data_IF_646039903082
#
_entry.id   IF_646039903082
#
_cell.length_a   1.000
_cell.length_b   1.000
_cell.length_c   1.000
_cell.angle_alpha   90.00
_cell.angle_beta   90.00
_cell.angle_gamma   90.00
#
_symmetry.space_group_name_H-M   'P 1'
#
loop_
_entity.id
_entity.type
_entity.pdbx_description
1 polymer ?
#
# COMPACT_ATOMS: atom_id res chain seq x y z
N UNK A 1 -15.56 7.20 5.31
CA UNK A 1 -14.12 6.46 5.80
C UNK A 1 -13.97 7.13 7.08
N UNK A 2 -13.38 6.16 8.27
CA UNK A 2 -13.04 6.95 9.01
C UNK A 2 -11.29 7.27 8.81
N UNK A 3 -11.46 8.56 9.93
CA UNK A 3 -9.96 9.04 9.35
C UNK A 3 -9.11 7.76 9.76
N UNK A 4 -9.19 7.21 10.83
CA UNK A 4 -8.27 5.80 10.41
C UNK A 4 -8.16 4.80 9.52
N UNK A 5 -8.75 4.54 8.65
CA UNK A 5 -8.57 3.99 7.86
C UNK A 5 -7.86 4.49 6.46
N UNK A 6 -7.78 5.63 6.24
CA UNK A 6 -6.99 6.12 5.37
C UNK A 6 -5.91 6.86 5.68
N UNK A 7 -5.54 6.54 7.10
CA UNK A 7 -3.97 6.55 7.87
C UNK A 7 -3.00 5.21 7.53
N UNK A 8 -3.78 4.36 8.05
CA UNK A 8 -3.02 3.06 7.73
C UNK A 8 -3.17 2.63 6.54
N UNK A 9 -3.97 2.77 5.03
CA UNK A 9 -3.65 2.96 3.58
C UNK A 9 -1.94 3.92 3.44
N UNK A 10 -1.86 5.07 4.04
CA UNK A 10 -1.04 5.70 3.26
C UNK A 10 0.47 5.19 4.54
N UNK A 11 0.19 4.91 5.72
CA UNK A 11 1.52 4.17 6.27
C UNK A 11 2.20 3.14 5.38
N UNK A 12 0.76 2.50 4.93
CA UNK A 12 1.40 0.72 4.10
C UNK A 12 2.10 0.99 2.88
N UNK A 13 1.25 1.92 2.71
CA UNK A 13 1.57 2.96 0.87
C UNK A 13 3.80 3.05 1.20
N UNK A 14 3.49 3.84 2.18
CA UNK A 14 5.30 4.57 2.71
C UNK A 14 5.91 3.08 3.18
N UNK A 15 5.63 2.18 4.01
CA UNK A 15 6.18 0.72 4.25
C UNK A 15 6.67 -0.02 2.50
N UNK A 16 5.69 -0.47 1.64
CA UNK A 16 6.26 -0.53 0.55
C UNK A 16 7.08 0.09 -0.37
N UNK A 17 7.01 1.46 -0.77
CA UNK A 17 7.86 2.33 -1.30
C UNK A 17 9.43 2.35 -0.63
N UNK A 18 9.56 2.44 0.93
CA UNK A 18 10.84 1.93 1.53
C UNK A 18 11.19 0.58 1.28
N UNK A 19 10.64 -0.09 1.64
CA UNK A 19 11.18 -1.79 1.18
C UNK A 19 12.37 -2.01 -0.67
N UNK A 20 11.12 -1.32 -1.19
CA UNK A 20 11.30 -1.20 -2.52
C UNK A 20 12.51 -0.16 -3.21
N UNK A 21 12.37 0.39 -2.58
CA UNK A 21 13.62 1.44 -3.07
C UNK A 21 14.86 0.93 -2.33
N UNK A 22 14.99 0.60 -1.19
CA UNK A 22 15.67 -0.60 -0.60
C UNK A 22 16.64 -1.37 -1.37
N UNK A 23 16.00 -2.24 -2.12
CA UNK A 23 16.27 -2.99 -2.93
C UNK A 23 16.87 -2.73 -4.12
N UNK A 24 16.00 -1.95 -5.04
CA UNK A 24 16.52 -1.37 -5.72
C UNK A 24 17.60 -0.41 -5.59
N UNK A 25 18.00 0.49 -4.49
CA UNK A 25 19.26 0.73 -4.57
C UNK A 25 20.55 -0.03 -4.20
N UNK A 26 20.66 -1.23 -3.73
CA UNK A 26 21.22 -2.31 -3.41
C UNK A 26 21.67 -2.91 -4.81
N UNK A 27 20.34 -3.55 -5.23
CA UNK A 27 20.85 -4.36 -6.91
C UNK A 27 21.41 -2.80 -7.54
N UNK A 28 20.87 -1.92 -8.04
CA UNK A 28 21.19 -1.05 -8.49
C UNK A 28 22.73 -0.46 -8.72
N UNK A 29 23.09 -0.58 -6.81
CA UNK A 29 24.45 -0.45 -7.08
C UNK A 29 25.14 -1.95 -7.78
N UNK A 30 24.77 -2.79 -7.21
CA UNK A 30 25.54 -3.87 -7.70
C UNK A 30 25.79 -3.86 -9.13
N UNK A 31 24.53 -3.33 -10.01
CA UNK A 31 24.86 -3.38 -11.48
C UNK A 31 25.47 -2.74 -12.28
N UNK A 32 25.83 -0.92 -11.16
CA UNK A 32 26.48 -0.02 -11.48
C UNK A 32 27.96 -0.72 -11.49
N UNK A 33 28.28 -1.45 -10.46
CA UNK A 33 29.86 -1.87 -9.90
C UNK A 33 30.02 -3.29 -11.28
N UNK A 34 29.45 -4.28 -12.23
CA UNK A 34 29.42 -5.16 -13.05
C UNK A 34 29.49 -4.28 -13.83
N UNK A 35 28.91 -2.95 -14.62
CA UNK A 35 28.83 -2.18 -15.44
C UNK A 35 30.37 -1.77 -16.11
N UNK A 36 30.92 -1.26 -14.66
CA UNK A 36 32.35 -0.91 -14.57
C UNK A 36 33.61 -2.16 -14.71
N UNK A 37 32.58 -3.39 -14.16
CA UNK A 37 33.81 -4.40 -14.82
C UNK A 37 34.02 -4.75 -16.03
N UNK A 38 32.92 -4.43 -17.24
CA UNK A 38 33.05 -4.56 -18.14
C UNK A 38 31.70 -6.23 -18.55
N UNK A 39 31.37 -6.72 -17.91
CA UNK A 39 31.04 -7.90 -17.91
C UNK A 39 29.20 -7.80 -18.26
N UNK A 40 28.42 -9.01 -18.70
CA UNK A 40 27.83 -8.66 -18.60
C UNK A 40 26.64 -9.28 -17.80
N UNK A 41 25.41 -8.55 -17.07
CA UNK A 41 24.72 -8.56 -15.69
C UNK A 41 23.59 -10.09 -15.98
N UNK A 42 23.65 -11.02 -14.76
CA UNK A 42 22.91 -12.15 -15.10
C UNK A 42 21.45 -11.43 -14.86
N UNK A 43 20.32 -11.96 -15.92
CA UNK A 43 19.38 -11.42 -16.31
C UNK A 43 18.17 -12.12 -15.39
N UNK A 44 18.49 -12.47 -13.95
CA UNK A 44 17.92 -12.75 -12.85
C UNK A 44 17.74 -11.49 -11.80
N UNK A 45 19.14 -10.48 -11.81
CA UNK A 45 19.10 -9.31 -11.09
C UNK A 45 18.66 -7.98 -12.13
N UNK A 46 18.94 -8.28 -13.44
CA UNK A 46 18.03 -7.00 -14.08
C UNK A 46 16.08 -7.44 -14.08
N UNK A 47 15.78 -8.68 -13.82
CA UNK A 47 14.43 -8.79 -13.58
C UNK A 47 14.16 -7.93 -11.72
N UNK A 48 14.88 -8.48 -11.05
CA UNK A 48 15.25 -7.55 -9.76
C UNK A 48 14.79 -6.26 -9.76
N UNK A 49 15.63 -5.76 -10.33
CA UNK A 49 15.80 -3.94 -10.29
C UNK A 49 14.89 -3.63 -11.19
N UNK A 50 14.15 -4.52 -12.46
CA UNK A 50 13.40 -3.60 -13.21
C UNK A 50 12.09 -4.11 -11.94
N UNK A 51 11.70 -4.72 -11.69
CA UNK A 51 10.60 -4.92 -10.98
C UNK A 51 10.46 -3.87 -9.87
N UNK A 52 11.67 -3.64 -9.46
CA UNK A 52 11.97 -2.36 -8.21
C UNK A 52 11.84 -1.54 -8.49
N UNK A 53 12.09 -1.18 -9.88
CA UNK A 53 11.57 -0.18 -10.70
C UNK A 53 9.98 0.49 -10.85
N UNK A 54 9.53 -0.34 -11.49
CA UNK A 54 8.45 -0.50 -11.42
C UNK A 54 7.29 -0.19 -10.34
N UNK A 55 7.86 -1.11 -9.36
CA UNK A 55 7.11 -0.72 -8.00
C UNK A 55 7.15 0.89 -7.63
N UNK A 56 8.80 0.30 -7.33
CA UNK A 56 8.77 2.24 -6.77
C UNK A 56 7.88 3.15 -7.45
N UNK A 57 7.84 3.55 -8.91
CA UNK A 57 7.40 4.42 -9.62
C UNK A 57 5.65 4.19 -9.81
N UNK A 58 5.01 3.19 -9.47
CA UNK A 58 3.72 2.65 -8.90
C UNK A 58 3.60 2.92 -7.97
N UNK A 59 4.08 2.80 -6.48
CA UNK A 59 4.28 3.37 -5.35
C UNK A 59 4.22 4.94 -5.09
N UNK A 60 5.05 5.38 -5.93
CA UNK A 60 4.88 7.07 -6.36
C UNK A 60 3.97 7.54 -6.21
N UNK A 61 3.20 7.02 -7.62
CA UNK A 61 1.94 7.50 -8.46
C UNK A 61 0.92 7.33 -7.80
N UNK A 62 1.03 6.50 -7.06
CA UNK A 62 -0.21 6.02 -6.11
C UNK A 62 -0.75 6.50 -4.54
N UNK A 63 0.64 7.59 -4.21
CA UNK A 63 0.39 8.42 -3.59
C UNK A 63 -0.72 9.47 -3.40
N UNK A 64 -0.93 10.02 -4.47
CA UNK A 64 -1.48 11.12 -4.29
C UNK A 64 -2.84 10.80 -4.91
N UNK A 65 -3.68 10.84 -3.51
CA UNK A 65 -5.44 9.55 -3.93
C UNK A 65 -5.86 10.71 -3.93
N UNK A 66 -6.20 10.62 -5.61
CA UNK A 66 -7.16 11.66 -5.78
C UNK A 66 -8.64 11.04 -6.92
N UNK A 67 -8.57 9.90 -7.34
CA UNK A 67 -9.63 9.18 -8.23
C UNK A 67 -9.24 7.60 -8.78
N UNK A 68 -8.09 7.01 -8.14
CA UNK A 68 -7.76 5.83 -8.81
C UNK A 68 -7.80 4.13 -7.75
N UNK A 69 -8.73 4.35 -6.96
CA UNK A 69 -9.05 3.69 -5.91
C UNK A 69 -8.88 2.21 -6.16
N UNK A 70 -9.90 2.40 -7.50
CA UNK A 70 -10.36 1.21 -7.83
C UNK A 70 -9.33 0.29 -9.07
N UNK A 71 -8.37 1.05 -9.41
CA UNK A 71 -7.52 0.59 -10.15
C UNK A 71 -6.00 0.10 -9.33
N UNK A 72 -6.25 0.43 -8.11
CA UNK A 72 -5.05 0.13 -6.94
C UNK A 72 -4.93 -1.23 -6.82
N UNK A 73 -6.25 -1.73 -6.59
CA UNK A 73 -6.31 -3.19 -6.56
C UNK A 73 -5.70 -4.39 -7.10
N UNK A 74 -6.15 -4.52 -8.32
CA UNK A 74 -5.45 -5.40 -9.15
C UNK A 74 -4.23 -5.52 -9.50
N UNK A 75 -3.49 -3.69 -9.52
CA UNK A 75 -1.89 -4.20 -9.79
C UNK A 75 -1.30 -4.01 -8.46
N UNK A 76 -1.71 -3.95 -7.36
CA UNK A 76 -0.94 -4.42 -5.55
C UNK A 76 -0.98 -6.17 -6.22
N UNK A 77 -1.83 -6.84 -5.94
CA UNK A 77 -1.86 -8.36 -6.41
C UNK A 77 -0.92 -8.57 -7.37
N UNK A 78 -0.68 -7.65 -8.86
CA UNK A 78 0.15 -7.71 -9.47
C UNK A 78 1.73 -8.04 -9.08
N UNK A 79 1.81 -7.06 -8.48
CA UNK A 79 3.18 -6.73 -7.74
C UNK A 79 3.56 -7.59 -6.62
N UNK A 80 2.51 -7.86 -6.07
CA UNK A 80 2.77 -9.21 -5.03
C UNK A 80 3.43 -10.55 -5.72
N UNK A 81 2.82 -11.02 -7.02
CA UNK A 81 3.22 -12.35 -7.83
C UNK A 81 4.62 -11.64 -8.29
N UNK A 82 5.04 -10.60 -8.77
CA UNK A 82 6.23 -10.15 -9.55
C UNK A 82 7.20 -10.47 -8.74
N UNK A 83 7.11 -9.74 -7.21
CA UNK A 83 8.09 -9.75 -5.54
C UNK A 83 8.02 -11.32 -5.59
N UNK A 84 7.00 -12.18 -5.24
CA UNK A 84 7.22 -13.61 -5.33
C UNK A 84 8.25 -14.00 -5.99
N UNK A 85 8.23 -13.78 -7.33
CA UNK A 85 8.87 -14.13 -8.51
C UNK A 85 10.18 -14.27 -7.97
N UNK A 86 10.66 -12.38 -7.68
CA UNK A 86 12.21 -12.15 -7.69
C UNK A 86 12.37 -12.97 -6.10
N UNK A 87 11.79 -12.96 -5.04
CA UNK A 87 12.16 -13.75 -3.88
C UNK A 87 12.53 -15.04 -4.36
N UNK A 88 11.89 -15.91 -5.60
CA UNK A 88 12.06 -16.95 -5.86
C UNK A 88 13.48 -17.37 -6.83
N UNK A 89 14.17 -16.14 -7.84
CA UNK A 89 14.51 -15.80 -8.47
C UNK A 89 15.84 -16.06 -7.59
N UNK A 90 15.87 -14.86 -6.70
CA UNK A 90 17.03 -15.10 -5.88
C UNK A 90 17.38 -16.42 -4.96
N UNK A 91 16.33 -16.85 -4.15
CA UNK A 91 16.34 -17.83 -3.34
C UNK A 91 17.14 -19.35 -4.11
N UNK A 92 16.87 -19.75 -5.30
CA UNK A 92 17.08 -20.64 -6.32
C UNK A 92 18.34 -20.89 -6.34
N UNK A 93 18.69 -19.43 -6.64
CA UNK A 93 20.51 -18.96 -6.91
C UNK A 93 21.30 -19.52 -5.45
N UNK A 94 20.59 -19.18 -4.44
CA UNK A 94 21.37 -18.68 -3.45
C UNK A 94 21.56 -20.59 -2.55
N UNK A 95 20.43 -21.55 -2.84
CA UNK A 95 20.59 -22.69 -2.75
C UNK A 95 20.78 -22.28 -0.87
N UNK A 96 21.14 -23.68 -0.14
CA UNK A 96 21.11 -23.99 1.22
C UNK A 96 22.25 -22.99 1.90
N UNK A 97 23.46 -22.58 1.17
CA UNK A 97 24.41 -22.11 1.59
C UNK A 97 24.82 -20.68 1.60
N UNK A 98 23.43 -19.87 1.56
CA UNK A 98 23.81 -18.30 1.82
C UNK A 98 24.80 -17.78 1.04
N UNK A 99 25.51 -17.34 2.13
CA UNK A 99 26.91 -16.15 1.62
C UNK A 99 28.58 -17.35 1.40
N UNK A 100 27.87 -18.62 1.84
CA UNK A 100 28.72 -19.86 1.49
C UNK A 100 28.88 -20.46 -0.11
N UNK A 101 27.82 -19.56 -1.42
CA UNK A 101 27.25 -20.54 -2.38
C UNK A 101 28.58 -20.01 -3.31
N UNK A 102 28.68 -21.13 -4.33
CA UNK A 102 29.95 -20.90 -5.06
C UNK A 102 29.88 -19.63 -6.22
N UNK A 103 28.44 -19.37 -6.34
CA UNK A 103 28.03 -18.09 -7.06
C UNK A 103 28.39 -16.69 -6.21
N UNK A 104 27.88 -16.66 -4.52
CA UNK A 104 28.14 -15.79 -4.12
C UNK A 104 29.60 -15.43 -4.15
N UNK A 105 30.64 -16.16 -3.86
CA UNK A 105 32.22 -16.04 -3.90
C UNK A 105 32.51 -15.83 -5.41
N UNK A 106 31.97 -16.56 -6.58
CA UNK A 106 32.62 -15.99 -8.03
C UNK A 106 32.11 -14.79 -8.83
N UNK A 107 30.87 -14.53 -8.25
CA UNK A 107 30.14 -12.99 -8.84
C UNK A 107 29.69 -12.00 -7.45
N UNK A 108 28.81 -12.40 -7.12
CA UNK A 108 28.08 -10.92 -5.95
C UNK A 108 29.33 -10.57 -5.11
N UNK A 109 30.29 -11.09 -4.15
CA UNK A 109 30.99 -11.22 -3.54
C UNK A 109 32.47 -10.42 -4.33
N UNK A 110 32.71 -11.12 -5.49
CA UNK A 110 33.77 -10.84 -6.37
C UNK A 110 33.39 -9.53 -7.00
N UNK A 111 32.43 -9.08 -7.70
CA UNK A 111 31.94 -7.92 -7.86
C UNK A 111 31.79 -6.70 -6.44
N UNK A 112 30.53 -6.99 -5.56
CA UNK A 112 30.30 -5.93 -4.32
C UNK A 112 31.82 -5.99 -3.97
N UNK A 113 32.61 -6.25 -3.46
CA UNK A 113 34.11 -6.08 -2.82
C UNK A 113 34.56 -5.70 -3.46
N UNK A 114 34.73 -5.25 -4.82
CA UNK A 114 35.82 -4.07 -5.64
C UNK A 114 36.65 -5.05 -6.13
N UNK A 115 37.09 -6.38 -5.65
CA UNK A 115 38.34 -7.29 -6.30
C UNK A 115 38.77 -6.87 -7.78
N UNK A 116 38.02 -6.77 -8.54
CA UNK A 116 38.46 -6.16 -10.14
C UNK A 116 39.15 -4.99 -10.01
N UNK A 117 39.27 -4.25 -9.01
CA UNK A 117 40.05 -2.67 -9.04
C UNK A 117 41.51 -3.33 -8.47
N UNK A 118 41.40 -3.60 -7.51
CA UNK A 118 43.11 -3.82 -6.72
C UNK A 118 43.88 -5.50 -7.49
N UNK A 119 44.70 -5.58 -7.77
CA UNK A 119 45.08 -6.61 -8.68
C UNK A 119 45.93 -7.67 -7.55
N UNK A 120 46.68 -6.78 -5.94
CA UNK A 120 47.69 -7.26 -5.04
C UNK A 120 46.65 -7.81 -3.73
N UNK A 121 45.15 -7.91 -3.36
CA UNK A 121 44.04 -8.33 -2.87
C UNK A 121 43.57 -9.53 -3.02
N UNK A 122 44.04 -11.21 -2.59
CA UNK A 122 43.43 -11.90 -2.29
C UNK A 122 42.03 -12.26 -1.57
N UNK A 123 41.06 -12.97 -2.01
CA UNK A 123 39.44 -13.23 -1.78
C UNK A 123 39.57 -13.43 -0.29
N UNK A 124 40.58 -13.74 0.57
CA UNK A 124 40.65 -13.81 2.17
C UNK A 124 41.38 -13.16 2.86
N UNK A 125 41.88 -11.87 2.39
CA UNK A 125 42.06 -10.73 3.09
C UNK A 125 41.29 -9.67 3.97
N UNK A 126 39.39 -9.55 3.26
CA UNK A 126 39.02 -9.05 3.51
C UNK A 126 37.70 -9.02 4.00
N UNK A 127 37.35 -10.65 4.00
CA UNK A 127 36.47 -11.18 4.85
C UNK A 127 34.82 -11.13 3.57
N UNK A 128 33.78 -11.30 4.86
CA UNK A 128 32.60 -11.82 3.91
C UNK A 128 31.63 -9.99 3.39
N UNK A 129 32.44 -9.76 2.29
CA UNK A 129 32.09 -8.03 1.94
C UNK A 129 30.53 -8.74 0.95
N UNK A 130 29.52 -7.83 1.44
CA UNK A 130 28.34 -7.91 0.37
C UNK A 130 27.19 -9.19 0.51
N UNK A 131 27.60 -9.67 1.94
CA UNK A 131 26.82 -11.03 2.50
C UNK A 131 25.54 -10.26 3.17
N UNK A 132 25.77 -9.42 4.16
CA UNK A 132 24.78 -8.36 4.98
C UNK A 132 23.49 -7.73 3.61
N UNK A 133 24.80 -7.30 2.78
CA UNK A 133 23.66 -6.52 1.57
C UNK A 133 22.69 -7.72 1.30
N UNK A 134 23.18 -8.84 0.62
CA UNK A 134 22.59 -10.04 0.08
C UNK A 134 21.74 -10.30 1.09
N UNK A 135 21.56 -11.07 2.32
CA UNK A 135 21.14 -10.81 2.98
C UNK A 135 19.84 -9.85 2.96
N UNK A 136 20.03 -9.02 3.12
CA UNK A 136 19.17 -7.73 3.03
C UNK A 136 18.32 -7.60 1.84
N UNK A 137 19.02 -7.84 0.68
CA UNK A 137 17.98 -7.68 -0.68
C UNK A 137 17.37 -9.04 -0.65
N UNK A 138 16.99 -9.81 -0.07
CA UNK A 138 16.43 -11.19 0.34
C UNK A 138 15.38 -10.91 1.06
N UNK A 139 15.68 -10.45 2.27
CA UNK A 139 14.86 -9.98 3.51
C UNK A 139 13.58 -9.12 2.94
N UNK A 140 14.21 -7.85 2.64
CA UNK A 140 13.44 -6.41 2.11
C UNK A 140 12.56 -7.12 1.00
N UNK A 141 12.77 -7.89 0.11
CA UNK A 141 12.20 -8.55 -0.79
C UNK A 141 11.03 -9.66 -0.76
N UNK A 142 11.31 -9.81 0.28
CA UNK A 142 9.92 -10.56 0.95
C UNK A 142 9.16 -9.82 1.94
N UNK A 143 9.52 -8.77 2.55
CA UNK A 143 8.55 -8.09 3.19
C UNK A 143 7.92 -7.07 2.61
N UNK A 144 8.50 -6.60 1.21
CA UNK A 144 7.80 -5.50 0.53
C UNK A 144 6.87 -6.80 -0.47
N UNK A 145 7.45 -8.07 -0.82
CA UNK A 145 5.69 -8.83 -1.37
C UNK A 145 4.79 -8.75 -0.42
N UNK A 146 4.49 -9.16 1.15
CA UNK A 146 4.18 -8.84 2.16
C UNK A 146 3.21 -7.86 2.52
N UNK A 147 4.03 -6.79 1.81
CA UNK A 147 3.23 -5.53 2.23
C UNK A 147 2.31 -5.36 1.38
N UNK A 148 2.65 -5.58 -0.05
CA UNK A 148 1.49 -5.60 -1.01
C UNK A 148 0.70 -6.32 -1.48
N UNK A 149 0.75 -8.10 -0.57
CA UNK A 149 -0.29 -8.70 -0.22
C UNK A 149 -1.61 -8.00 0.88
N UNK A 150 -0.94 -7.52 1.63
CA UNK A 150 -1.74 -6.51 2.90
C UNK A 150 -2.27 -5.74 2.29
N UNK A 151 -1.94 -4.99 0.96
CA UNK A 151 -2.66 -3.40 0.57
C UNK A 151 -3.71 -4.21 -0.09
N UNK A 152 -3.35 -5.05 -1.20
CA UNK A 152 -4.19 -6.36 -1.76
C UNK A 152 -5.49 -6.53 -1.14
N UNK A 153 -5.41 -7.03 0.18
CA UNK A 153 -6.46 -7.99 0.56
C UNK A 153 -7.25 -6.77 1.33
N UNK A 154 -6.83 -5.41 1.79
CA UNK A 154 -7.14 -4.34 2.26
C UNK A 154 -8.01 -3.56 1.27
N UNK A 155 -7.46 -3.68 -0.26
CA UNK A 155 -8.21 -3.00 -1.54
C UNK A 155 -9.29 -3.55 -1.59
N UNK A 156 -9.21 -5.31 -1.65
CA UNK A 156 -10.53 -6.32 -1.84
C UNK A 156 -11.26 -6.03 -0.59
N UNK A 157 -11.05 -5.85 0.11
CA UNK A 157 -12.02 -5.74 1.43
C UNK A 157 -12.82 -4.35 1.21
N UNK A 158 -11.97 -3.43 0.89
CA UNK A 158 -12.91 -1.82 0.53
C UNK A 158 -13.66 -1.83 -0.62
N UNK A 159 -13.62 -2.41 -1.69
CA UNK A 159 -14.14 -2.87 -2.78
C UNK A 159 -15.38 -3.66 -2.68
N UNK A 160 -15.13 -4.95 -1.47
CA UNK A 160 -16.15 -5.80 -1.66
C UNK A 160 -17.05 -5.30 -0.28
N UNK A 161 -17.25 -4.46 0.29
CA UNK A 161 -17.54 -3.42 1.80
C UNK A 161 -18.60 -2.61 0.62
N UNK A 162 -17.85 -2.06 -0.21
CA UNK A 162 -18.40 -0.97 -1.47
C UNK A 162 -20.06 -2.04 -2.23
N UNK A 163 -19.59 -2.91 -2.65
CA UNK A 163 -20.01 -3.79 -3.78
C UNK A 163 -21.40 -4.84 -2.68
N UNK A 164 -21.20 -4.60 -1.40
CA UNK A 164 -22.31 -4.75 -0.33
C UNK A 164 -23.55 -3.69 0.01
N UNK A 165 -22.63 -2.73 -0.17
CA UNK A 165 -23.88 -1.70 0.35
C UNK A 165 -24.50 -1.32 -1.10
N UNK A 166 -24.12 -1.35 -1.86
CA UNK A 166 -24.33 -0.93 -3.35
C UNK A 166 -25.34 -2.20 -4.20
N UNK A 167 -25.31 -3.24 -3.60
CA UNK A 167 -25.73 -4.60 -4.62
C UNK A 167 -27.26 -4.29 -4.37
N UNK A 168 -27.31 -4.91 -5.92
CA UNK A 168 -29.02 -4.32 -6.53
C UNK A 168 -29.89 -4.75 -5.16
N UNK A 169 -30.62 -3.66 -4.74
CA UNK A 169 -32.08 -3.76 -3.91
C UNK A 169 -32.79 -4.45 -4.60
N UNK A 170 -32.49 -6.42 -3.83
CA UNK A 170 -33.46 -7.30 -4.41
C UNK A 170 -35.10 -7.09 -4.22
N UNK A 171 -35.85 -7.31 -5.38
CA UNK A 171 -36.87 -7.71 -5.16
C UNK A 171 -38.20 -7.28 -4.19
N UNK A 172 -37.55 -8.24 -3.44
CA UNK A 172 -38.13 -8.38 -1.62
C UNK A 172 -38.53 -7.18 -1.22
N UNK A 173 -37.44 -6.35 -1.77
CA UNK A 173 -37.67 -4.81 -0.44
C UNK A 173 -38.61 -4.36 -1.14
N UNK A 174 -39.16 -4.07 -2.62
CA UNK A 174 -40.07 -3.37 -3.06
C UNK A 174 -41.72 -4.26 -2.67
N UNK A 175 -41.64 -5.39 -2.60
CA UNK A 175 -42.90 -6.62 -1.54
C UNK A 175 -43.09 -5.52 0.01
N UNK A 176 -42.43 -4.46 0.49
CA UNK A 176 -42.83 -3.96 1.92
C UNK A 176 -44.26 -3.76 1.72
N UNK A 177 -45.34 -4.12 2.53
CA UNK A 177 -46.69 -3.27 2.42
C UNK A 177 -46.21 -1.65 2.39
N UNK A 178 -46.84 -0.89 1.30
CA UNK A 178 -46.96 0.31 1.08
C UNK A 178 -47.57 0.75 2.68
N UNK A 179 -46.69 1.73 3.55
CA UNK A 179 -47.15 2.40 4.50
C UNK A 179 -48.26 2.95 4.25
N UNK A 180 -49.68 3.10 4.70
CA UNK A 180 -51.17 3.50 4.32
C UNK A 180 -50.40 5.13 4.39
N UNK A 181 -50.20 5.93 3.79
CA UNK A 181 -50.23 7.50 3.96
C UNK A 181 -50.79 8.32 5.13
N UNK A 182 -50.32 8.74 6.03
CA UNK A 182 -51.27 9.78 6.54
C UNK A 182 -51.68 10.64 6.16
N UNK A 183 -53.34 10.86 6.32
CA UNK A 183 -53.92 12.09 5.49
C UNK A 183 -53.27 13.18 5.48
N UNK A 184 -53.29 13.70 4.40
CA UNK A 184 -53.19 15.32 3.54
C UNK A 184 -53.74 16.27 4.76
N UNK A 185 -52.73 16.62 5.99
CA UNK A 185 -52.70 17.49 6.78
C UNK A 185 -51.97 19.06 6.23
N UNK A 186 -52.77 20.13 5.57
CA UNK A 186 -52.91 20.75 5.35
C UNK A 186 -51.26 21.87 6.14
N UNK A 187 -50.63 22.44 4.75
CA UNK A 187 -49.09 23.49 5.61
C UNK A 187 -49.95 24.87 6.32
N UNK A 188 -49.55 24.76 7.91
CA UNK A 188 -49.49 26.21 8.47
C UNK A 188 -47.74 27.04 7.85
N UNK A 189 -48.27 27.69 6.88
CA UNK A 189 -47.06 28.23 7.32
C UNK A 189 -47.75 29.69 6.81
N UNK A 190 -46.74 30.72 7.01
CA UNK A 190 -47.25 32.69 7.10
C UNK A 190 -48.44 33.52 7.36
N UNK A 191 -47.50 33.57 8.74
CA UNK A 191 -48.20 34.74 9.97
C UNK A 191 -46.80 35.79 9.32
N UNK A 192 -47.59 36.47 8.35
CA UNK A 192 -46.73 37.88 8.03
C UNK A 192 -47.03 38.73 9.04
N UNK A 193 -45.60 39.25 9.55
CA UNK A 193 -45.79 40.30 10.98
C UNK A 193 -46.50 41.81 10.02
N UNK A 194 -47.55 42.17 10.34
CA UNK A 194 -48.04 43.31 10.28
C UNK A 194 -47.59 44.63 11.48
N UNK A 195 -47.06 45.59 11.07
CA UNK A 195 -46.05 46.46 12.20
C UNK A 195 -47.33 47.55 13.11
N UNK A 196 -48.41 46.99 12.72
CA UNK A 196 -49.67 48.31 13.33
C UNK A 196 -50.70 47.99 14.28
N UNK A 197 -50.31 46.62 15.24
CA UNK A 197 -51.14 46.79 16.05
C UNK A 197 -50.78 47.04 17.82
N UNK A 198 -51.54 47.71 18.81
CA UNK A 198 -50.75 47.86 19.78
C UNK A 198 -50.15 46.98 21.19
N UNK A 199 -49.67 47.50 22.24
CA UNK A 199 -49.81 46.36 23.26
C UNK A 199 -50.08 46.21 24.25
N UNK A 200 -50.73 45.05 24.63
CA UNK A 200 -51.25 44.15 25.56
C UNK A 200 -50.32 43.68 26.62
N UNK A 201 -50.33 43.83 27.86
CA UNK A 201 -49.23 43.25 29.10
C UNK A 201 -49.47 41.73 29.01
N UNK A 202 -48.76 41.12 30.13
CA UNK A 202 -48.54 39.77 29.72
C UNK A 202 -48.86 38.73 30.77
N UNK A 203 -49.03 37.56 30.16
CA UNK A 203 -49.30 36.39 31.14
C UNK A 203 -48.57 35.53 31.67
N UNK A 204 -47.51 35.52 32.86
CA UNK A 204 -47.24 34.65 33.54
C UNK A 204 -46.86 33.12 33.45
N UNK A 205 -45.67 33.37 33.42
CA UNK A 205 -44.72 32.08 34.37
C UNK A 205 -45.32 30.63 34.73
N UNK A 206 -45.01 29.16 34.77
CA UNK A 206 -44.22 28.82 35.12
C UNK A 206 -43.83 27.37 34.71
N UNK A 207 -42.36 27.01 35.21
CA UNK A 207 -41.49 26.38 35.98
C UNK A 207 -42.35 25.10 36.07
N UNK A 208 -41.68 23.87 35.72
CA UNK A 208 -41.43 22.68 36.58
C UNK A 208 -40.61 22.03 35.84
N UNK A 209 -39.35 21.58 36.65
CA UNK A 209 -38.34 21.07 36.52
C UNK A 209 -38.59 18.82 36.98
N UNK A 210 -37.70 18.41 36.42
CA UNK A 210 -37.63 17.03 36.47
C UNK A 210 -36.54 16.73 35.08
N UNK A 211 -35.45 16.62 36.02
CA UNK A 211 -34.10 15.42 36.42
C UNK A 211 -34.69 13.53 36.77
N UNK A 212 -33.49 12.68 36.56
CA UNK A 212 -33.50 11.59 36.38
C UNK A 212 -34.14 10.58 35.74
N UNK A 213 -33.37 9.57 34.97
CA UNK A 213 -32.33 9.06 35.03
C UNK A 213 -31.30 9.06 33.90
#
# INVERSE_FOLDING_TARGET
MGAASKVIHIILRVSEVICSVIVLGLVARFLHLVSQAGVSADGRIVYAVVTASISTLFALVFIVPFNYAHLAFPMDAILFVMWIVVFGLLTSRTGSSMCNASWYWNYWGYYWGGWWRVPDLTVWDKGYDGCASWRAVLAFSFLVAIAFLVSAILGAAVVHRYRRKNGPVTAGDISAPIPHSPALGRPKTAQVHDPRAAPSAPANQTINTAVDI
#
